data_IF_157490398477
#
_entry.id   IF_157490398477
#
_cell.length_a   1.000
_cell.length_b   1.000
_cell.length_c   1.000
_cell.angle_alpha   90.00
_cell.angle_beta   90.00
_cell.angle_gamma   90.00
#
_symmetry.space_group_name_H-M   'P 1'
#
loop_
_entity.id
_entity.type
_entity.pdbx_description
1 polymer ?
#
# COMPACT_ATOMS: atom_id res chain seq x y z
N UNK A 1 -0.17 -30.56 16.26
CA UNK A 1 -0.03 -29.08 15.94
C UNK A 1 0.02 -28.84 14.71
N UNK A 2 -1.43 -28.46 14.36
CA UNK A 2 -1.25 -27.51 12.98
C UNK A 2 0.12 -26.50 12.77
N UNK A 3 1.02 -27.14 11.44
CA UNK A 3 1.96 -26.02 11.24
C UNK A 3 0.89 -25.35 10.07
N UNK A 4 1.27 -23.67 10.41
CA UNK A 4 0.50 -22.89 9.75
C UNK A 4 1.12 -23.14 7.93
N UNK A 5 1.05 -23.35 7.46
CA UNK A 5 1.55 -23.15 6.30
C UNK A 5 2.08 -22.17 5.90
N UNK A 6 3.77 -21.70 6.07
CA UNK A 6 4.56 -20.14 5.14
C UNK A 6 3.72 -19.56 4.00
N UNK A 7 2.99 -20.55 2.94
CA UNK A 7 2.03 -20.53 1.98
C UNK A 7 0.90 -19.97 2.10
N UNK A 8 0.19 -20.31 3.40
CA UNK A 8 -0.89 -19.22 3.89
C UNK A 8 -0.96 -17.62 4.41
N UNK A 9 0.04 -17.51 4.79
CA UNK A 9 0.18 -16.03 5.49
C UNK A 9 1.09 -15.41 3.76
N UNK A 10 1.36 -16.05 3.30
CA UNK A 10 2.16 -15.04 2.10
C UNK A 10 1.04 -15.17 1.42
N UNK A 11 0.37 -15.89 0.95
CA UNK A 11 -0.83 -15.68 -0.16
C UNK A 11 -2.20 -14.62 0.45
N UNK A 12 -2.03 -14.76 2.01
CA UNK A 12 -2.60 -13.99 2.60
C UNK A 12 -2.76 -12.10 2.59
N UNK A 13 -1.17 -12.04 2.93
CA UNK A 13 -0.51 -11.00 2.33
C UNK A 13 -0.15 -9.89 1.26
N UNK A 14 -0.37 -10.75 0.38
CA UNK A 14 -0.28 -10.76 -1.02
C UNK A 14 -1.92 -10.32 -1.21
N UNK A 15 -2.78 -10.97 -0.77
CA UNK A 15 -4.00 -10.43 -0.97
C UNK A 15 -4.51 -9.12 -0.47
N UNK A 16 -3.83 -9.00 1.13
CA UNK A 16 -4.38 -7.94 1.31
C UNK A 16 -3.77 -6.84 1.17
N UNK A 17 -2.24 -6.90 0.60
CA UNK A 17 -1.27 -5.72 0.06
C UNK A 17 -1.66 -5.30 -1.44
N UNK A 18 -2.38 -6.45 -2.46
CA UNK A 18 -3.12 -6.72 -3.44
C UNK A 18 -4.45 -5.53 -3.80
N UNK A 19 -5.25 -5.95 -2.39
CA UNK A 19 -6.80 -5.26 -2.01
C UNK A 19 -6.04 -3.90 -1.91
N UNK A 20 -5.21 -3.54 -1.28
CA UNK A 20 -4.80 -2.92 -0.08
C UNK A 20 -4.72 -1.82 -1.51
N UNK A 21 -3.58 -1.91 -2.40
CA UNK A 21 -3.27 -0.71 -3.77
C UNK A 21 -4.71 -0.52 -4.58
N UNK A 22 -5.10 -1.87 -5.09
CA UNK A 22 -6.56 -1.40 -5.92
C UNK A 22 -7.94 -0.66 -5.12
N UNK A 23 -7.77 -0.82 -3.89
CA UNK A 23 -8.80 0.44 -2.99
C UNK A 23 -8.36 1.51 -3.08
N UNK A 24 -7.18 2.24 -3.58
CA UNK A 24 -6.61 3.23 -3.72
C UNK A 24 -7.21 3.74 -5.46
N UNK A 25 -8.02 3.76 -5.65
CA UNK A 25 -9.10 4.13 -6.78
C UNK A 25 -10.02 5.39 -6.76
N UNK A 26 -10.25 6.21 -7.69
CA UNK A 26 -11.34 7.03 -7.55
C UNK A 26 -11.51 7.35 -9.31
N UNK A 27 -12.51 7.69 -9.36
CA UNK A 27 -12.91 8.76 -11.18
C UNK A 27 -13.22 10.39 -10.70
N UNK A 28 -14.14 11.11 -11.36
CA UNK A 28 -14.16 12.53 -11.06
C UNK A 28 -15.96 12.25 -10.34
N UNK A 29 -16.40 11.10 -10.89
CA UNK A 29 -17.51 10.42 -9.94
C UNK A 29 -17.30 9.47 -8.98
N UNK A 30 -16.28 8.81 -8.90
CA UNK A 30 -16.20 7.75 -7.74
C UNK A 30 -15.36 8.48 -6.58
N UNK A 31 -15.66 7.33 -5.53
CA UNK A 31 -14.56 7.45 -4.18
C UNK A 31 -14.10 6.11 -3.57
N UNK A 32 -12.94 6.25 -3.22
CA UNK A 32 -12.25 4.63 -2.59
C UNK A 32 -13.23 4.31 -1.71
N UNK A 33 -13.93 3.12 -1.30
CA UNK A 33 -14.38 2.73 -0.27
C UNK A 33 -13.91 2.97 1.07
N UNK A 34 -13.30 3.88 1.73
CA UNK A 34 -12.48 4.65 2.78
C UNK A 34 -12.44 3.47 3.85
N UNK A 35 -13.71 2.88 4.05
CA UNK A 35 -14.18 1.58 5.36
C UNK A 35 -13.37 0.31 4.84
N UNK A 36 -13.70 0.08 4.01
CA UNK A 36 -12.71 -0.81 3.41
C UNK A 36 -10.98 -0.85 3.24
N UNK A 37 -10.73 0.28 3.22
CA UNK A 37 -9.86 0.37 3.08
C UNK A 37 -8.72 0.76 4.78
N UNK A 38 -9.37 1.61 5.68
CA UNK A 38 -9.77 1.80 6.98
C UNK A 38 -9.19 0.65 7.72
N UNK A 39 -9.97 -0.59 6.94
CA UNK A 39 -10.01 -1.77 7.42
C UNK A 39 -8.57 -2.87 7.51
N UNK A 40 -8.02 -2.64 6.04
CA UNK A 40 -6.22 -3.24 6.30
C UNK A 40 -5.49 -2.39 7.56
N UNK A 41 -5.90 -1.27 8.46
CA UNK A 41 -4.73 -1.00 8.83
C UNK A 41 -5.09 -0.77 10.49
N UNK A 42 -4.07 -1.28 11.12
CA UNK A 42 -4.23 -1.18 12.97
C UNK A 42 -5.02 0.86 12.93
N UNK A 43 -5.49 0.81 14.04
CA UNK A 43 -5.83 1.77 14.45
C UNK A 43 -5.35 3.04 14.32
N UNK A 44 -4.03 2.62 14.97
CA UNK A 44 -2.71 3.26 15.34
C UNK A 44 -1.58 3.73 14.36
N UNK A 45 -1.90 2.90 13.12
CA UNK A 45 -1.03 3.11 11.64
C UNK A 45 -0.64 4.46 11.85
N UNK A 46 0.48 4.03 11.35
CA UNK A 46 1.30 5.74 10.88
C UNK A 46 2.48 4.79 9.68
N UNK A 47 1.70 6.59 8.68
CA UNK A 47 2.17 6.58 7.57
C UNK A 47 3.17 7.59 6.89
N UNK A 48 4.19 7.06 6.10
CA UNK A 48 5.04 8.11 5.96
C UNK A 48 5.66 8.28 4.27
N UNK A 49 5.07 9.20 3.43
CA UNK A 49 4.86 9.86 2.54
C UNK A 49 6.48 9.86 2.03
N UNK A 50 7.07 9.90 1.13
CA UNK A 50 8.06 10.28 0.30
C UNK A 50 8.64 11.71 0.14
N UNK A 51 7.78 12.86 0.74
CA UNK A 51 8.08 14.19 0.74
C UNK A 51 9.19 14.12 1.82
N UNK A 52 9.97 15.19 1.81
CA UNK A 52 11.38 15.71 2.61
C UNK A 52 11.04 17.19 3.21
N UNK A 53 11.03 17.53 4.36
CA UNK A 53 11.24 16.64 5.28
C UNK A 53 10.84 15.44 5.99
N UNK A 54 10.61 14.39 6.33
CA UNK A 54 9.83 13.30 6.41
C UNK A 54 8.73 14.06 7.90
N UNK A 55 7.72 13.49 7.52
CA UNK A 55 6.50 13.82 8.64
C UNK A 55 5.90 12.35 8.91
N UNK A 56 5.26 12.52 9.57
CA UNK A 56 4.20 10.93 9.76
C UNK A 56 2.63 11.57 9.95
N UNK A 57 2.35 10.65 8.92
CA UNK A 57 0.72 11.23 9.02
C UNK A 57 0.11 9.91 9.32
N UNK A 58 -1.41 10.33 10.33
CA UNK A 58 -2.02 9.82 10.62
C UNK A 58 -3.03 9.07 9.11
N UNK A 59 -3.67 7.68 9.52
CA UNK A 59 -4.69 7.37 8.18
C UNK A 59 -5.62 8.24 7.74
N UNK A 60 -6.47 9.61 8.99
CA UNK A 60 -7.33 10.11 8.63
C UNK A 60 -6.66 11.17 8.11
N UNK A 61 -5.80 11.65 8.61
CA UNK A 61 -4.95 12.58 7.71
C UNK A 61 -4.54 12.07 6.35
N UNK A 62 -4.34 11.17 5.85
CA UNK A 62 -4.11 10.60 4.44
C UNK A 62 -5.09 10.67 3.65
N UNK A 63 -6.39 9.99 4.24
CA UNK A 63 -7.30 9.44 3.87
C UNK A 63 -8.24 11.31 3.33
N UNK A 64 -7.87 12.07 4.13
CA UNK A 64 -8.32 13.88 4.24
C UNK A 64 -7.46 14.01 2.91
N UNK A 65 -6.26 14.03 2.90
CA UNK A 65 -5.54 14.47 1.54
C UNK A 65 -5.80 14.22 0.29
N UNK A 66 -5.98 12.25 0.26
CA UNK A 66 -6.58 12.04 -0.87
C UNK A 66 -7.59 12.59 -1.54
N UNK A 67 -8.79 12.70 -0.68
CA UNK A 67 -9.85 13.76 -0.97
C UNK A 67 -9.84 14.54 -1.36
N UNK A 68 -9.26 15.41 -0.73
CA UNK A 68 -8.42 16.86 -1.14
C UNK A 68 -7.98 16.68 -2.73
N UNK A 69 -7.06 15.34 -2.75
CA UNK A 69 -6.31 15.98 -4.12
C UNK A 69 -7.51 15.58 -5.41
N UNK A 70 -8.32 14.52 -5.37
CA UNK A 70 -9.43 13.90 -6.14
C UNK A 70 -10.31 14.98 -6.59
N UNK A 71 -10.59 16.19 -5.41
CA UNK A 71 -11.64 17.46 -5.75
C UNK A 71 -10.75 18.52 -6.56
N UNK A 72 -9.06 18.34 -6.75
CA UNK A 72 -8.32 18.90 -6.99
C UNK A 72 -7.79 18.94 -8.27
N UNK A 73 -6.44 18.76 -8.29
CA UNK A 73 -5.70 18.55 -9.86
C UNK A 73 -5.90 16.86 -10.28
N UNK A 74 -6.17 15.90 -9.22
CA UNK A 74 -5.88 14.47 -9.41
C UNK A 74 -7.33 14.13 -9.18
N UNK A 75 -7.72 14.51 -10.86
CA UNK A 75 -8.89 13.51 -10.67
C UNK A 75 -9.70 12.64 -10.83
N UNK A 76 -8.48 11.23 -11.72
CA UNK A 76 -8.66 10.03 -11.54
C UNK A 76 -7.10 9.37 -11.31
N UNK A 77 -7.69 7.97 -10.25
CA UNK A 77 -6.39 7.56 -10.00
C UNK A 77 -6.66 6.19 -9.56
N UNK A 78 -5.60 5.38 -10.22
CA UNK A 78 -5.75 3.78 -9.96
C UNK A 78 -4.18 3.26 -9.39
N UNK A 79 -3.64 2.66 -8.63
CA UNK A 79 -3.20 1.84 -8.48
C UNK A 79 -3.05 0.22 -8.51
N UNK A 80 -1.51 -0.23 -8.91
CA UNK A 80 -1.65 -1.84 -9.16
C UNK A 80 -0.26 -1.95 -8.56
N UNK A 81 -0.36 -3.94 -7.82
CA UNK A 81 1.10 -4.30 -7.57
C UNK A 81 1.62 -4.50 -8.67
N UNK A 82 2.83 -4.47 -8.86
CA UNK A 82 3.76 -4.26 -9.96
C UNK A 82 4.37 -6.41 -9.20
N UNK A 83 5.10 -6.22 -8.18
CA UNK A 83 5.52 -7.43 -7.07
C UNK A 83 5.66 -7.19 -5.94
N UNK A 84 5.89 -7.79 -5.16
CA UNK A 84 6.53 -7.50 -3.46
C UNK A 84 7.14 -9.29 -3.12
N UNK A 85 8.00 -8.72 -2.19
CA UNK A 85 9.15 -9.15 -1.62
C UNK A 85 8.79 -9.20 -0.35
N UNK A 86 8.59 -10.51 0.14
CA UNK A 86 8.45 -10.66 1.99
C UNK A 86 9.03 -11.50 2.87
N UNK A 87 9.42 -11.17 4.02
CA UNK A 87 9.73 -11.68 5.05
C UNK A 87 8.88 -12.34 6.38
N UNK A 88 8.75 -13.18 6.72
CA UNK A 88 7.26 -13.62 7.61
C UNK A 88 7.85 -14.51 8.25
N UNK A 89 7.63 -13.98 10.32
CA UNK A 89 7.70 -14.75 11.23
C UNK A 89 6.81 -14.84 11.94
N UNK A 90 6.36 -15.92 12.24
CA UNK A 90 4.74 -16.01 13.33
C UNK A 90 4.07 -14.65 12.83
N UNK A 91 3.58 -14.26 13.94
CA UNK A 91 2.39 -12.91 13.72
C UNK A 91 3.23 -11.49 13.18
N UNK A 92 4.71 -11.52 12.43
CA UNK A 92 4.81 -9.98 12.30
C UNK A 92 5.52 -10.64 10.50
N UNK A 93 5.71 -9.66 10.18
CA UNK A 93 6.15 -9.27 7.95
C UNK A 93 6.29 -8.34 8.57
N UNK A 94 7.11 -7.97 7.10
CA UNK A 94 7.73 -7.47 6.61
C UNK A 94 8.02 -7.20 5.35
N UNK A 95 7.44 -5.95 4.47
CA UNK A 95 7.01 -6.06 3.07
C UNK A 95 7.90 -5.08 2.09
N UNK A 96 8.24 -5.61 1.11
CA UNK A 96 8.40 -4.42 0.43
C UNK A 96 7.78 -4.75 -1.04
N UNK A 97 6.69 -3.57 -1.51
CA UNK A 97 6.08 -4.11 -2.38
C UNK A 97 5.72 -2.82 -3.60
N UNK A 98 6.21 -2.92 -4.60
CA UNK A 98 6.10 -2.12 -5.99
C UNK A 98 5.09 -1.94 -6.45
N UNK A 99 4.51 -0.86 -6.50
CA UNK A 99 3.31 -0.59 -7.68
C UNK A 99 3.32 0.60 -8.63
N UNK A 100 2.56 0.39 -9.69
CA UNK A 100 2.18 1.77 -10.80
C UNK A 100 0.87 2.29 -10.31
N UNK A 101 1.00 3.27 -10.89
CA UNK A 101 0.05 4.37 -10.53
C UNK A 101 -0.37 5.08 -12.12
N UNK A 102 -1.27 4.89 -12.32
CA UNK A 102 -2.22 6.13 -13.26
C UNK A 102 -2.77 6.97 -12.71
N UNK A 103 -2.50 8.26 -13.24
CA UNK A 103 -2.63 9.46 -12.65
C UNK A 103 -3.51 10.24 -13.59
N UNK A 104 -4.87 10.73 -13.55
CA UNK A 104 -5.61 11.11 -14.64
C UNK A 104 -5.73 10.65 -15.98
N UNK A 105 -5.48 8.98 -15.86
CA UNK A 105 -6.10 8.33 -17.17
C UNK A 105 -4.73 8.02 -18.39
N UNK A 106 -3.87 9.73 -17.90
CA UNK A 106 -2.29 9.18 -18.78
C UNK A 106 -1.23 9.33 -18.02
N UNK A 107 -0.87 9.85 -17.19
CA UNK A 107 0.28 9.93 -16.43
C UNK A 107 0.29 8.71 -15.51
N UNK A 108 1.72 8.06 -15.74
CA UNK A 108 2.09 6.67 -15.08
C UNK A 108 3.08 7.03 -14.01
N UNK A 109 3.73 6.27 -13.16
CA UNK A 109 4.12 6.41 -12.30
C UNK A 109 4.65 5.21 -11.14
N UNK A 110 5.85 5.19 -10.73
CA UNK A 110 5.76 3.62 -9.86
C UNK A 110 6.69 4.20 -8.22
N UNK A 111 5.76 3.53 -7.70
CA UNK A 111 6.57 3.66 -6.24
C UNK A 111 7.09 2.27 -5.56
N UNK A 112 7.80 2.35 -4.83
CA UNK A 112 8.06 1.45 -3.76
C UNK A 112 8.04 1.62 -2.30
N UNK A 113 6.52 0.69 -1.82
CA UNK A 113 6.21 0.52 -0.33
C UNK A 113 6.72 0.02 0.29
N UNK A 114 6.98 -0.07 1.82
CA UNK A 114 7.67 -0.72 2.64
C UNK A 114 6.17 -0.77 4.13
N UNK A 115 6.26 -1.87 4.54
CA UNK A 115 5.15 -2.21 5.20
C UNK A 115 5.55 -2.57 6.63
N UNK A 116 5.11 -2.54 7.47
CA UNK A 116 5.15 -3.26 8.56
C UNK A 116 3.84 -4.13 8.58
N UNK A 117 3.55 -5.38 9.20
CA UNK A 117 2.27 -5.95 9.22
C UNK A 117 2.23 -6.55 10.53
N UNK A 118 1.44 -7.13 11.25
CA UNK A 118 1.37 -7.54 12.17
C UNK A 118 -0.01 -8.62 12.25
N UNK A 119 -0.55 -9.84 12.47
CA UNK A 119 -1.37 -10.69 12.44
C UNK A 119 -2.10 -10.65 14.19
N UNK A 120 -3.24 -10.66 13.91
CA UNK A 120 -4.17 -10.23 14.85
C UNK A 120 -4.65 -10.97 14.90
N UNK A 121 -5.77 -12.19 15.99
CA UNK A 121 -7.00 -12.75 15.29
C UNK A 121 -7.12 -13.60 14.19
N UNK A 122 -6.30 -14.29 13.61
CA UNK A 122 -5.95 -14.38 12.61
C UNK A 122 -5.79 -13.64 11.05
N UNK A 123 -5.65 -12.34 11.74
CA UNK A 123 -5.89 -10.96 10.23
C UNK A 123 -4.43 -10.55 10.48
N UNK A 124 -4.14 -10.31 9.01
CA UNK A 124 -2.52 -9.50 8.80
C UNK A 124 -3.50 -7.90 8.39
N UNK A 125 -2.52 -6.71 9.57
CA UNK A 125 -3.38 -5.26 9.19
C UNK A 125 -2.20 -5.22 9.45
N UNK A 126 -1.67 -3.51 8.69
CA UNK A 126 -0.78 -2.79 8.38
C UNK A 126 -0.53 -1.63 9.54
N UNK A 127 0.99 -2.27 10.14
CA UNK A 127 1.25 -1.36 11.70
C UNK A 127 1.72 0.30 11.20
N UNK A 128 2.32 -0.23 10.30
CA UNK A 128 3.31 1.13 9.17
C UNK A 128 3.77 0.96 7.86
N UNK A 129 3.28 1.90 7.12
CA UNK A 129 3.72 1.90 5.75
C UNK A 129 4.24 3.41 5.33
N UNK A 130 5.37 3.02 4.80
CA UNK A 130 6.64 4.17 4.31
C UNK A 130 6.37 3.87 2.65
N UNK A 131 6.85 4.86 1.68
CA UNK A 131 7.06 4.88 0.37
C UNK A 131 7.81 6.15 -0.16
N UNK A 132 7.94 5.63 -1.34
CA UNK A 132 9.35 6.87 -2.01
C UNK A 132 9.08 6.60 -3.65
N UNK A 133 9.18 7.35 -4.17
CA UNK A 133 9.17 7.22 -5.99
C UNK A 133 10.33 6.48 -6.68
N UNK A 134 9.83 5.80 -7.85
CA UNK A 134 10.55 4.97 -8.34
C UNK A 134 11.24 6.42 -9.83
N UNK A 135 12.47 6.58 -10.13
CA UNK A 135 12.97 7.02 -11.17
C UNK A 135 14.04 6.70 -11.78
N UNK A 136 14.59 7.27 -13.12
CA UNK A 136 15.19 7.12 -14.00
C UNK A 136 16.83 6.43 -12.99
N UNK A 137 16.98 7.38 -12.52
CA UNK A 137 18.02 7.13 -11.12
C UNK A 137 18.18 6.02 -10.45
N UNK A 138 16.91 5.71 -9.63
CA UNK A 138 16.32 4.56 -8.99
C UNK A 138 14.88 4.15 -9.31
N UNK A 139 15.27 3.34 -10.42
CA UNK A 139 14.22 2.30 -11.19
C UNK A 139 13.37 1.28 -10.00
N UNK A 140 12.63 1.02 -10.17
CA UNK A 140 11.64 0.10 -9.54
C UNK A 140 12.93 -1.72 -9.64
N UNK A 141 13.70 -2.09 -8.47
CA UNK A 141 14.68 -3.04 -9.03
C UNK A 141 13.40 -4.47 -9.28
N UNK A 142 14.24 -5.36 -10.16
CA UNK A 142 13.38 -6.23 -11.26
C UNK A 142 13.18 -7.56 -10.31
N UNK A 143 13.50 -7.71 -9.19
CA UNK A 143 12.50 -8.58 -8.16
C UNK A 143 11.86 -7.78 -7.26
N UNK A 144 11.68 -6.74 -7.90
CA UNK A 144 9.62 -6.64 -7.19
C UNK A 144 9.01 -6.17 -8.42
N UNK A 145 9.10 -6.64 -9.55
CA UNK A 145 8.26 -6.73 -10.84
C UNK A 145 7.95 -7.89 -11.14
N UNK A 146 7.86 -8.96 -10.32
CA UNK A 146 7.41 -10.32 -10.64
C UNK A 146 7.31 -11.01 -9.63
N UNK A 147 7.18 -10.92 -8.42
CA UNK A 147 7.10 -12.16 -7.28
C UNK A 147 5.65 -11.86 -6.79
#
# INVERSE_FOLDING_TARGET
MAVVDENDDARAIRTLIGAHFRGLRWTPTTRPDWAAFTADFLPDASLFPAARPVCRQTLDAFITRMNGLAQGTLRSFEETTLGMQMLVFGNVAVILAASKMVENRTEVNQDVSGYLLVKDEGKWRIAAHAWDHASEQRPVPEHLRYA
#
